data_IF_224441816348
#
_entry.id   IF_224441816348
#
_cell.length_a   1.000
_cell.length_b   1.000
_cell.length_c   1.000
_cell.angle_alpha   90.00
_cell.angle_beta   90.00
_cell.angle_gamma   90.00
#
_symmetry.space_group_name_H-M   'P 1'
#
loop_
_entity.id
_entity.type
_entity.pdbx_description
1 polymer ?
#
# COMPACT_ATOMS: atom_id res chain seq x y z
N UNK A 1 -39.92 18.56 57.25
CA UNK A 1 -38.80 17.78 57.73
C UNK A 1 -38.59 16.76 56.88
N UNK A 2 -37.81 16.76 56.19
CA UNK A 2 -36.70 15.47 55.83
C UNK A 2 -37.22 14.46 54.91
N UNK A 3 -36.72 14.46 53.91
CA UNK A 3 -35.85 14.11 52.99
C UNK A 3 -35.87 12.84 53.39
N UNK A 4 -35.64 11.55 52.10
CA UNK A 4 -34.87 11.18 51.37
C UNK A 4 -35.22 9.86 50.76
N UNK A 5 -35.29 10.18 49.37
CA UNK A 5 -34.90 9.30 47.93
C UNK A 5 -33.56 8.37 48.36
N UNK A 6 -34.22 7.55 47.41
CA UNK A 6 -32.66 6.56 47.25
C UNK A 6 -33.18 6.02 45.69
N UNK A 7 -33.43 6.27 44.28
CA UNK A 7 -33.05 5.78 43.50
C UNK A 7 -32.08 4.63 43.39
N UNK A 8 -32.40 3.36 43.13
CA UNK A 8 -31.28 2.65 42.13
C UNK A 8 -31.42 2.43 40.64
N UNK A 9 -30.54 3.48 40.53
CA UNK A 9 -29.53 3.70 39.25
C UNK A 9 -28.36 2.24 39.03
N UNK A 10 -28.84 1.30 38.38
CA UNK A 10 -27.50 0.17 38.15
C UNK A 10 -26.52 1.12 36.93
N UNK A 11 -25.44 1.59 37.69
CA UNK A 11 -24.32 2.01 36.79
C UNK A 11 -23.59 0.52 36.35
N UNK A 12 -24.38 0.46 35.35
CA UNK A 12 -23.23 -0.63 34.22
C UNK A 12 -22.03 0.33 33.80
N UNK A 13 -21.16 -0.11 34.77
CA UNK A 13 -19.63 0.52 34.31
C UNK A 13 -19.29 -0.47 33.07
N UNK A 14 -19.45 0.27 32.15
CA UNK A 14 -18.84 0.36 30.94
C UNK A 14 -17.08 0.21 31.30
N UNK A 15 -16.91 -1.07 31.33
CA UNK A 15 -14.93 -0.91 31.54
C UNK A 15 -14.51 -0.59 30.04
N UNK A 16 -14.54 0.67 30.17
CA UNK A 16 -13.94 1.65 29.10
C UNK A 16 -12.49 0.84 28.93
N UNK A 17 -11.99 0.24 28.80
CA UNK A 17 -10.60 -0.15 28.94
C UNK A 17 -10.01 0.67 28.56
N UNK A 18 -9.18 1.82 29.08
CA UNK A 18 -8.21 2.99 28.83
C UNK A 18 -7.03 2.42 28.14
N UNK A 19 -7.34 2.01 26.40
CA UNK A 19 -6.00 1.32 26.59
C UNK A 19 -4.79 2.99 26.07
N UNK A 20 -4.25 2.71 26.95
CA UNK A 20 -2.91 3.44 27.08
C UNK A 20 -2.51 3.39 25.68
N UNK A 21 -2.19 5.10 25.21
CA UNK A 21 -0.89 5.05 23.89
C UNK A 21 0.10 3.94 24.70
N UNK A 22 0.83 3.20 23.68
CA UNK A 22 1.76 2.45 23.44
C UNK A 22 3.20 3.32 23.23
N UNK A 23 3.30 4.38 23.45
CA UNK A 23 4.37 5.25 23.11
C UNK A 23 5.59 5.20 23.96
N UNK A 24 6.09 3.94 24.54
CA UNK A 24 7.10 3.76 25.33
C UNK A 24 8.14 2.72 24.58
N UNK A 25 8.91 3.19 24.82
CA UNK A 25 10.27 2.05 23.69
C UNK A 25 10.48 0.69 24.86
N UNK A 26 9.54 0.22 26.03
CA UNK A 26 9.88 -0.77 26.69
C UNK A 26 9.04 -1.81 27.02
N UNK A 27 7.89 -1.81 26.33
CA UNK A 27 6.84 -2.75 26.25
C UNK A 27 7.34 -4.29 25.45
N UNK A 28 6.86 -4.90 26.22
CA UNK A 28 7.29 -6.26 26.08
C UNK A 28 6.94 -7.00 25.41
N UNK A 29 7.11 -7.78 23.87
CA UNK A 29 6.42 -8.48 22.71
C UNK A 29 4.66 -8.21 23.16
N UNK A 30 5.05 -9.11 24.33
CA UNK A 30 3.74 -9.95 24.70
C UNK A 30 2.52 -8.99 25.03
N UNK A 31 3.15 -7.80 25.63
CA UNK A 31 2.18 -6.45 25.22
C UNK A 31 1.56 -5.72 24.32
N UNK A 32 3.11 -5.45 23.08
CA UNK A 32 2.62 -5.43 21.92
C UNK A 32 1.67 -6.16 21.22
N UNK A 33 1.49 -7.80 21.47
CA UNK A 33 0.90 -9.02 20.88
C UNK A 33 -0.85 -8.72 21.23
N UNK A 34 -0.63 -8.29 22.71
CA UNK A 34 -1.79 -8.07 23.05
C UNK A 34 -2.90 -6.86 22.34
N UNK A 35 -1.64 -5.89 22.59
CA UNK A 35 -2.55 -4.62 22.57
C UNK A 35 -3.09 -4.92 20.82
N UNK A 36 -2.04 -5.43 19.59
CA UNK A 36 -2.40 -5.42 18.44
C UNK A 36 -3.32 -6.27 17.97
N UNK A 37 -3.62 -7.63 18.69
CA UNK A 37 -4.68 -8.63 18.69
C UNK A 37 -6.19 -7.75 18.63
N UNK A 38 -6.80 -6.57 19.06
CA UNK A 38 -8.02 -6.02 18.87
C UNK A 38 -7.55 -5.75 17.57
N UNK A 39 -8.99 -6.14 16.31
CA UNK A 39 -9.69 -5.68 15.43
C UNK A 39 -8.83 -6.07 13.94
N UNK A 40 -8.44 -7.32 13.71
CA UNK A 40 -8.02 -8.10 12.83
C UNK A 40 -6.81 -7.14 12.93
N UNK A 41 -5.77 -6.91 13.41
CA UNK A 41 -4.84 -6.63 13.06
C UNK A 41 -3.14 -7.40 13.24
N UNK A 42 -2.20 -6.89 12.39
CA UNK A 42 -0.70 -7.67 12.37
C UNK A 42 -0.06 -7.36 13.36
N UNK A 43 1.03 -7.60 14.20
CA UNK A 43 1.91 -7.03 14.82
C UNK A 43 2.97 -7.39 14.19
N UNK A 44 4.08 -6.02 13.46
CA UNK A 44 5.53 -5.73 12.37
C UNK A 44 6.27 -5.36 13.58
N UNK A 45 7.22 -6.06 14.03
CA UNK A 45 8.43 -5.73 14.81
C UNK A 45 9.80 -5.77 14.47
N UNK A 46 10.66 -5.40 14.06
CA UNK A 46 11.96 -5.20 14.05
C UNK A 46 13.18 -4.80 14.93
N UNK A 47 13.85 -5.79 15.98
CA UNK A 47 14.68 -5.55 16.87
C UNK A 47 15.97 -5.22 16.70
N UNK A 48 16.15 -4.12 16.99
CA UNK A 48 17.74 -3.56 16.97
C UNK A 48 18.24 -3.93 18.00
N UNK A 49 19.60 -3.31 18.24
CA UNK A 49 20.47 -3.77 19.74
C UNK A 49 19.81 -3.14 21.39
N UNK A 50 19.30 -1.92 20.83
CA UNK A 50 19.11 -1.57 21.92
C UNK A 50 17.24 -0.56 21.78
N UNK A 51 16.46 -0.91 20.60
CA UNK A 51 15.44 -0.64 20.53
C UNK A 51 14.80 -1.47 19.53
N UNK A 52 13.45 -1.31 19.53
CA UNK A 52 12.77 -1.93 18.94
C UNK A 52 11.73 -0.93 18.05
N UNK A 53 11.28 -1.04 16.67
CA UNK A 53 10.68 -0.58 15.82
C UNK A 53 9.49 -1.45 15.43
N UNK A 54 8.18 -0.93 16.23
CA UNK A 54 7.06 -1.60 15.75
C UNK A 54 5.92 -1.17 15.20
N UNK A 55 5.14 -1.58 14.85
CA UNK A 55 4.16 -1.04 14.22
C UNK A 55 2.59 -2.08 14.64
N UNK A 56 1.12 -2.03 14.95
CA UNK A 56 0.13 -2.85 14.69
C UNK A 56 -0.29 -2.16 13.26
N UNK A 57 -0.56 -2.96 11.93
CA UNK A 57 -1.48 -2.63 10.56
C UNK A 57 -2.50 -3.41 10.82
N UNK A 58 -3.74 -2.27 10.83
CA UNK A 58 -5.19 -2.83 10.73
C UNK A 58 -5.77 -2.75 9.81
N UNK A 59 -6.09 -3.68 9.42
CA UNK A 59 -6.98 -4.26 8.37
C UNK A 59 -8.52 -3.19 8.19
N UNK A 60 -8.70 -2.24 7.19
CA UNK A 60 -9.69 -1.21 7.67
C UNK A 60 -10.32 -1.54 6.43
N UNK A 61 -11.84 -1.47 6.64
CA UNK A 61 -13.14 -2.26 5.98
C UNK A 61 -14.34 -0.66 6.72
N UNK A 62 -14.19 -0.23 5.50
CA UNK A 62 -15.29 1.41 5.18
C UNK A 62 -16.80 0.84 5.71
N UNK A 63 -17.42 -0.43 5.76
CA UNK A 63 -18.89 -1.35 5.86
C UNK A 63 -18.68 -1.58 7.48
N UNK A 64 -17.41 -1.49 8.44
CA UNK A 64 -17.43 -1.77 10.05
C UNK A 64 -17.51 -0.29 10.78
N UNK A 65 -18.33 -0.20 11.29
CA UNK A 65 -18.79 1.14 12.44
C UNK A 65 -17.57 1.01 13.26
N UNK A 66 -16.74 -0.34 13.77
CA UNK A 66 -16.04 0.07 14.69
C UNK A 66 -14.34 -0.14 14.23
N UNK A 67 -13.77 0.47 13.28
CA UNK A 67 -12.76 0.52 12.42
C UNK A 67 -11.73 1.36 13.40
N UNK A 68 -10.66 0.87 14.20
CA UNK A 68 -9.60 1.15 15.23
C UNK A 68 -8.74 1.79 14.08
N UNK A 69 -8.33 2.09 13.32
CA UNK A 69 -7.79 3.01 12.28
C UNK A 69 -8.40 2.83 11.17
N UNK A 70 -8.57 4.32 10.69
CA UNK A 70 -9.43 5.00 9.77
C UNK A 70 -8.25 5.96 9.06
N UNK A 71 -8.62 6.61 7.19
CA UNK A 71 -8.07 6.99 6.80
C UNK A 71 -8.40 8.32 7.36
N UNK A 72 -8.97 8.77 7.98
CA UNK A 72 -8.79 10.06 8.61
C UNK A 72 -8.08 10.64 9.68
N UNK A 73 -7.62 9.43 10.18
CA UNK A 73 -7.07 10.03 11.68
C UNK A 73 -5.60 8.84 11.84
N UNK A 74 -5.35 7.90 10.66
CA UNK A 74 -4.44 6.78 10.57
C UNK A 74 -3.36 7.32 9.15
N UNK A 75 -2.49 6.62 8.99
CA UNK A 75 -1.60 6.25 7.91
C UNK A 75 -2.31 5.29 7.32
N UNK A 76 -2.89 5.17 5.86
CA UNK A 76 -2.95 3.67 5.42
C UNK A 76 -2.17 3.58 3.56
N UNK A 77 -2.78 2.62 3.91
CA UNK A 77 -2.06 2.12 2.74
C UNK A 77 -2.94 1.23 2.22
N UNK A 78 -2.45 0.07 0.44
CA UNK A 78 -2.74 -0.31 -0.02
C UNK A 78 -2.15 -1.73 0.25
N UNK A 79 -2.59 -2.93 0.54
CA UNK A 79 -1.78 -4.01 0.51
C UNK A 79 -2.24 -5.12 -0.28
N UNK A 80 -2.01 -5.38 -1.68
CA UNK A 80 -2.94 -6.31 -2.36
C UNK A 80 -3.60 -4.76 -3.24
N UNK A 81 -5.33 -5.62 -2.53
CA UNK A 81 -6.70 -4.91 -2.70
C UNK A 81 -7.22 -4.30 -1.46
N UNK A 82 -6.18 -4.66 -0.48
CA UNK A 82 -7.16 -4.40 0.91
C UNK A 82 -6.53 -2.96 1.43
N UNK A 83 -7.12 -2.69 2.50
CA UNK A 83 -6.76 -1.57 2.80
C UNK A 83 -6.10 -1.33 4.13
N UNK A 84 -5.52 -1.67 4.83
CA UNK A 84 -4.54 -1.01 6.14
C UNK A 84 -4.31 -0.02 6.49
N UNK A 85 -4.13 0.31 7.86
CA UNK A 85 -3.64 1.81 8.35
C UNK A 85 -3.13 1.15 9.58
N UNK A 86 -2.45 2.77 10.03
CA UNK A 86 -2.01 2.26 10.82
C UNK A 86 -1.75 3.76 12.11
N UNK A 87 -2.72 3.30 13.22
CA UNK A 87 -2.85 4.36 14.48
C UNK A 87 -1.72 4.57 15.08
N UNK A 88 -1.33 5.64 15.30
CA UNK A 88 -0.24 6.39 16.45
C UNK A 88 -0.65 5.82 17.55
N UNK A 89 -1.57 5.31 18.35
CA UNK A 89 -1.01 4.52 19.47
C UNK A 89 -0.61 3.12 19.55
N UNK A 90 -0.79 2.61 18.22
CA UNK A 90 -0.57 0.95 17.96
C UNK A 90 0.83 1.41 17.16
N UNK A 91 1.85 1.94 17.21
CA UNK A 91 3.17 2.16 16.56
C UNK A 91 4.23 3.21 17.14
N UNK A 92 5.59 3.09 17.55
CA UNK A 92 6.32 4.04 17.83
C UNK A 92 7.14 4.72 16.68
N UNK A 93 6.88 4.71 15.55
CA UNK A 93 7.45 5.27 14.19
C UNK A 93 6.68 6.66 13.93
N UNK A 94 7.36 7.72 14.44
CA UNK A 94 7.11 9.11 14.42
C UNK A 94 6.51 9.69 13.40
N UNK A 95 6.69 9.37 12.19
CA UNK A 95 6.77 9.49 11.12
C UNK A 95 4.75 9.11 10.25
N UNK A 96 4.51 8.03 10.98
CA UNK A 96 3.39 7.22 10.67
C UNK A 96 2.53 8.37 11.77
N UNK A 97 2.80 9.03 12.44
CA UNK A 97 1.60 10.22 13.65
C UNK A 97 1.27 11.37 12.98
N UNK A 98 0.39 11.20 11.85
CA UNK A 98 -0.51 12.35 11.38
C UNK A 98 -0.89 13.63 12.18
N UNK A 99 -0.72 13.40 13.75
CA UNK A 99 -0.88 14.44 14.14
C UNK A 99 0.39 15.53 14.89
N UNK A 100 1.09 14.39 14.18
CA UNK A 100 2.66 15.07 15.00
C UNK A 100 3.64 16.11 13.42
N UNK A 101 4.36 17.10 13.98
CA UNK A 101 5.67 17.78 12.86
C UNK A 101 6.14 17.25 12.62
N UNK A 102 6.42 15.87 12.98
CA UNK A 102 7.50 14.78 12.24
C UNK A 102 6.40 13.77 10.92
N UNK A 103 5.10 14.36 10.99
CA UNK A 103 4.21 13.18 10.35
C UNK A 103 4.87 13.56 8.35
N UNK A 104 5.35 12.39 8.21
CA UNK A 104 5.72 11.96 6.56
C UNK A 104 5.34 10.62 6.08
N UNK A 105 4.18 10.63 5.28
CA UNK A 105 3.71 10.11 4.87
C UNK A 105 4.34 8.64 3.99
N UNK A 106 5.49 9.23 3.06
CA UNK A 106 6.38 8.21 2.56
C UNK A 106 7.38 7.64 3.32
N UNK A 107 7.96 8.24 4.45
CA UNK A 107 8.47 8.01 5.21
C UNK A 107 8.29 6.82 6.24
N UNK A 108 6.78 7.28 6.49
CA UNK A 108 5.90 6.01 7.39
C UNK A 108 6.04 5.46 6.43
N UNK A 109 5.49 5.08 5.14
CA UNK A 109 4.67 4.32 4.26
C UNK A 109 5.89 2.91 4.05
N UNK A 110 7.56 3.68 4.09
CA UNK A 110 8.60 2.90 3.75
C UNK A 110 8.95 1.82 4.95
N UNK A 111 8.74 2.72 6.33
CA UNK A 111 9.05 2.49 7.65
C UNK A 111 8.00 0.96 7.62
N UNK A 112 6.80 1.43 7.46
CA UNK A 112 5.92 -0.28 7.36
C UNK A 112 5.93 -1.20 6.13
N UNK A 113 6.75 -0.45 5.42
CA UNK A 113 7.30 -1.65 4.00
C UNK A 113 7.83 -2.81 4.63
N UNK A 114 9.25 -2.01 5.32
CA UNK A 114 10.58 -2.39 5.72
C UNK A 114 9.82 -3.51 6.88
N UNK A 115 9.16 -2.88 7.82
CA UNK A 115 8.86 -3.95 9.07
C UNK A 115 7.99 -5.56 8.36
N UNK A 116 7.15 -5.33 7.49
CA UNK A 116 6.22 -6.01 6.80
C UNK A 116 7.16 -7.15 5.93
N UNK A 117 8.08 -6.69 5.24
CA UNK A 117 8.81 -7.17 4.44
C UNK A 117 9.91 -8.54 5.67
N UNK A 118 9.57 -9.80 4.62
CA UNK A 118 10.39 -10.75 6.29
C UNK A 118 11.41 -11.07 5.00
N UNK A 119 12.03 -10.20 4.48
CA UNK A 119 13.57 -10.25 3.72
C UNK A 119 12.94 -11.21 2.29
N UNK A 120 11.37 -11.77 2.03
CA UNK A 120 10.86 -12.51 0.75
C UNK A 120 10.56 -11.59 -0.42
N UNK A 121 10.98 -9.77 -0.01
CA UNK A 121 10.38 -8.70 -1.14
C UNK A 121 8.97 -9.11 -1.33
N UNK A 122 8.26 -10.15 -0.76
CA UNK A 122 6.83 -10.35 -1.02
C UNK A 122 5.96 -8.98 -1.39
N UNK A 123 5.93 -8.31 -0.35
CA UNK A 123 5.00 -7.06 -0.59
C UNK A 123 5.84 -5.65 -1.38
N UNK A 124 7.02 -5.94 -1.59
CA UNK A 124 6.83 -4.52 -2.46
C UNK A 124 6.38 -3.87 -3.73
N UNK A 125 6.03 -4.87 -4.03
CA UNK A 125 5.03 -4.41 -5.28
C UNK A 125 3.81 -3.99 -4.93
N UNK A 126 3.01 -5.01 -4.16
CA UNK A 126 1.82 -4.88 -3.95
C UNK A 126 1.23 -3.74 -2.49
N UNK A 127 2.15 -2.73 -2.29
CA UNK A 127 2.39 -1.70 -0.96
C UNK A 127 1.81 -0.64 -1.75
N UNK A 128 0.76 -0.09 -2.09
CA UNK A 128 0.40 1.08 -2.80
C UNK A 128 -0.14 2.49 -1.72
N UNK A 129 0.13 4.27 -2.50
CA UNK A 129 0.00 4.63 -1.65
C UNK A 129 -2.17 4.57 -1.43
N UNK A 130 -2.29 4.75 -0.73
CA UNK A 130 -3.83 5.35 -0.25
C UNK A 130 -4.53 6.63 -0.59
N UNK A 131 -4.97 7.62 -0.97
CA UNK A 131 -6.04 6.92 -1.66
C UNK A 131 -5.52 6.62 -3.01
N UNK A 132 -4.81 6.64 -3.69
CA UNK A 132 -3.92 7.11 -5.20
C UNK A 132 -3.65 5.86 -5.47
N UNK A 133 -3.32 4.93 -4.94
CA UNK A 133 -2.80 3.53 -5.35
C UNK A 133 -1.15 4.09 -5.94
N UNK A 134 -0.48 4.61 -5.53
CA UNK A 134 0.69 5.26 -6.22
C UNK A 134 1.63 4.07 -5.60
N UNK A 135 2.77 3.97 -6.89
CA UNK A 135 3.93 2.83 -5.70
C UNK A 135 4.75 3.75 -4.47
N UNK A 136 4.76 2.79 -3.63
CA UNK A 136 5.40 3.20 -2.43
C UNK A 136 7.10 3.24 -2.55
N UNK A 137 7.46 2.16 -2.95
CA UNK A 137 9.04 1.40 -3.20
C UNK A 137 8.72 1.21 -4.85
N UNK A 138 10.03 1.65 -5.29
CA UNK A 138 10.64 1.48 -6.94
C UNK A 138 11.21 0.60 -6.91
N UNK A 139 11.83 -0.99 -7.38
CA UNK A 139 12.25 -1.61 -7.34
C UNK A 139 12.66 -1.81 -8.94
N UNK A 140 13.60 -1.69 -9.84
CA UNK A 140 13.17 -1.13 -11.26
C UNK A 140 13.90 -2.91 -11.33
N UNK A 141 14.59 -3.42 -10.63
CA UNK A 141 15.50 -4.87 -10.92
C UNK A 141 14.76 -5.49 -10.72
N UNK A 142 13.66 -5.83 -9.86
CA UNK A 142 12.89 -6.66 -9.91
C UNK A 142 11.83 -6.81 -10.52
N UNK A 143 11.07 -5.38 -10.47
CA UNK A 143 10.30 -5.38 -11.54
C UNK A 143 10.47 -5.88 -12.88
N UNK A 144 11.73 -5.32 -13.54
CA UNK A 144 11.85 -6.39 -14.98
C UNK A 144 11.98 -7.90 -14.72
N UNK A 145 12.46 -8.51 -13.64
CA UNK A 145 12.43 -9.67 -13.35
C UNK A 145 10.60 -10.40 -13.48
N UNK A 146 10.47 -9.46 -12.85
CA UNK A 146 8.67 -10.45 -12.33
C UNK A 146 7.70 -9.96 -13.70
N UNK A 147 8.29 -9.23 -14.19
CA UNK A 147 7.91 -8.88 -15.38
C UNK A 147 7.87 -9.81 -16.55
N UNK A 148 9.03 -10.39 -16.89
CA UNK A 148 9.97 -11.67 -18.01
C UNK A 148 9.25 -12.68 -17.72
N UNK A 149 9.15 -12.75 -15.90
CA UNK A 149 8.94 -14.03 -15.11
C UNK A 149 7.37 -14.56 -15.35
N UNK A 150 6.54 -13.69 -16.01
CA UNK A 150 5.06 -13.93 -15.97
C UNK A 150 4.88 -13.61 -17.65
N UNK A 151 5.97 -13.87 -18.50
CA UNK A 151 5.63 -13.94 -20.01
C UNK A 151 5.22 -12.09 -20.54
N UNK A 152 5.82 -10.75 -19.57
CA UNK A 152 5.46 -10.23 -20.29
C UNK A 152 7.04 -9.18 -20.65
N UNK A 153 6.86 -8.34 -21.87
CA UNK A 153 7.53 -7.62 -22.70
C UNK A 153 8.28 -6.29 -21.79
N UNK A 154 9.58 -6.16 -21.38
CA UNK A 154 9.87 -5.09 -20.47
C UNK A 154 9.99 -4.07 -21.63
N UNK A 155 9.79 -3.04 -21.74
CA UNK A 155 10.39 -1.86 -22.53
C UNK A 155 11.10 -1.02 -21.76
N UNK A 156 12.65 -0.16 -22.04
CA UNK A 156 12.93 0.39 -21.69
C UNK A 156 13.99 1.28 -22.28
N UNK A 157 13.80 2.47 -21.83
CA UNK A 157 14.97 3.76 -22.37
C UNK A 157 15.75 4.43 -21.64
N UNK A 158 17.21 4.37 -22.00
CA UNK A 158 18.31 5.09 -21.36
C UNK A 158 18.75 4.83 -20.19
N UNK A 159 18.07 4.81 -18.95
CA UNK A 159 18.35 4.59 -17.67
C UNK A 159 17.58 3.19 -17.16
N UNK A 160 17.84 2.62 -15.86
CA UNK A 160 17.35 2.04 -15.62
C UNK A 160 15.82 1.90 -14.53
N UNK A 161 15.40 3.20 -14.47
CA UNK A 161 14.59 3.47 -14.10
C UNK A 161 12.78 4.06 -14.83
N UNK A 162 13.41 3.98 -16.37
CA UNK A 162 12.57 3.90 -17.40
C UNK A 162 12.33 2.95 -18.23
N UNK A 163 10.72 2.35 -17.58
CA UNK A 163 10.79 1.33 -18.10
C UNK A 163 8.81 1.49 -18.09
N UNK A 164 8.75 0.49 -19.14
CA UNK A 164 7.20 -0.01 -19.28
C UNK A 164 7.71 -1.52 -19.21
N UNK A 165 6.40 -2.26 -18.27
CA UNK A 165 5.86 -3.61 -18.45
C UNK A 165 4.96 -3.90 -19.26
N UNK A 166 5.06 -4.50 -20.30
CA UNK A 166 3.62 -4.62 -20.98
C UNK A 166 3.44 -6.48 -20.46
N UNK A 167 2.13 -6.87 -20.16
CA UNK A 167 1.66 -8.32 -19.88
C UNK A 167 0.92 -8.63 -21.35
N UNK A 168 0.76 -10.16 -21.07
CA UNK A 168 0.01 -10.65 -22.64
C UNK A 168 -1.67 -10.14 -21.97
N UNK A 169 -2.51 -9.69 -22.63
CA UNK A 169 -3.65 -9.98 -22.22
C UNK A 169 -4.13 -11.32 -22.42
N UNK A 170 -4.75 -12.43 -21.41
CA UNK A 170 -5.45 -13.55 -21.42
C UNK A 170 -6.26 -14.16 -21.14
N UNK A 171 -7.11 -12.88 -20.48
CA UNK A 171 -8.32 -13.02 -20.03
C UNK A 171 -9.18 -12.72 -20.61
N UNK A 172 -10.45 -12.52 -20.44
CA UNK A 172 -11.84 -12.27 -21.27
C UNK A 172 -12.41 -10.89 -20.89
N UNK A 173 -11.29 -10.45 -19.61
CA UNK A 173 -12.36 -8.90 -18.91
C UNK A 173 -11.67 -7.77 -19.64
N UNK A 174 -12.74 -7.02 -19.12
CA UNK A 174 -12.94 -5.87 -19.39
C UNK A 174 -11.35 -5.05 -19.79
N UNK A 175 -11.14 -4.77 -21.01
CA UNK A 175 -9.71 -3.86 -21.46
C UNK A 175 -9.71 -2.27 -21.08
N UNK A 176 -11.19 -1.92 -20.80
CA UNK A 176 -11.69 -0.50 -20.71
C UNK A 176 -10.80 -0.07 -19.61
N UNK A 177 -10.37 -0.54 -18.02
CA UNK A 177 -9.70 0.27 -17.08
C UNK A 177 -7.74 -0.46 -17.57
N UNK A 178 -7.39 -0.58 -18.72
CA UNK A 178 -6.19 -1.13 -19.46
C UNK A 178 -5.90 -0.17 -20.13
N UNK A 179 -4.74 0.29 -20.23
CA UNK A 179 -4.14 0.79 -21.48
C UNK A 179 -3.29 -0.31 -22.47
N UNK A 180 -3.94 -0.98 -23.27
CA UNK A 180 -3.59 -1.86 -24.36
C UNK A 180 -2.97 -1.40 -25.78
N UNK A 181 -1.94 -2.44 -25.76
CA UNK A 181 -1.27 -2.30 -27.44
C UNK A 181 -1.04 -3.56 -27.83
N UNK A 182 -1.53 -3.59 -29.34
CA UNK A 182 -0.54 -4.87 -29.99
C UNK A 182 0.88 -5.27 -30.51
N UNK A 183 0.95 -6.08 -29.84
CA UNK A 183 2.35 -6.87 -30.44
C UNK A 183 2.83 -7.83 -31.20
N UNK A 184 3.30 -7.89 -32.23
CA UNK A 184 3.13 -9.37 -32.75
C UNK A 184 1.92 -9.54 -33.53
N UNK A 185 0.83 -9.00 -33.15
CA UNK A 185 -0.57 -9.44 -33.46
C UNK A 185 -1.50 -10.51 -32.07
N UNK A 186 -0.80 -9.92 -31.15
CA UNK A 186 -0.99 -9.87 -29.61
C UNK A 186 -1.19 -8.93 -29.06
N UNK A 187 -2.41 -9.07 -28.06
CA UNK A 187 -2.98 -7.85 -27.43
C UNK A 187 -1.94 -7.60 -26.17
N UNK A 188 -1.04 -6.87 -25.74
CA UNK A 188 -0.50 -6.80 -24.41
C UNK A 188 -0.76 -5.38 -23.86
N UNK A 189 -0.96 -5.17 -22.82
CA UNK A 189 -1.82 -3.98 -21.77
C UNK A 189 -0.27 -3.83 -20.61
N UNK A 190 -0.36 -2.27 -20.33
CA UNK A 190 0.46 -1.54 -19.23
C UNK A 190 0.01 -2.42 -18.05
N UNK A 191 1.09 -3.38 -17.46
CA UNK A 191 0.80 -3.67 -16.54
C UNK A 191 1.36 -2.71 -15.01
N UNK A 192 0.57 -2.25 -14.33
CA UNK A 192 0.39 -0.77 -13.48
C UNK A 192 1.65 -1.51 -12.36
N UNK A 193 1.91 -2.60 -12.07
CA UNK A 193 2.21 -3.09 -10.54
C UNK A 193 3.97 -2.75 -11.05
N UNK A 194 4.24 -3.34 -12.25
CA UNK A 194 5.99 -2.89 -13.15
C UNK A 194 6.23 -2.26 -13.55
N UNK A 195 5.06 -1.12 -13.73
CA UNK A 195 5.27 -0.02 -14.57
C UNK A 195 5.75 1.16 -13.90
N UNK A 196 6.82 2.03 -13.63
CA UNK A 196 7.22 3.07 -13.03
C UNK A 196 6.42 4.34 -13.83
N UNK A 197 6.14 4.38 -15.33
CA UNK A 197 5.66 5.57 -16.18
C UNK A 197 4.34 5.71 -15.88
N UNK A 198 3.92 6.36 -14.51
CA UNK A 198 2.75 6.77 -14.09
C UNK A 198 1.30 7.45 -14.96
N UNK A 199 2.01 8.16 -16.18
CA UNK A 199 0.89 8.60 -17.44
C UNK A 199 0.50 7.41 -17.87
N UNK A 200 1.06 6.07 -18.24
CA UNK A 200 0.70 5.17 -18.90
C UNK A 200 -0.11 3.88 -17.58
N UNK A 201 -0.21 4.21 -16.52
CA UNK A 201 -1.50 3.74 -15.40
C UNK A 201 -2.84 4.40 -15.53
N UNK A 202 -3.72 3.47 -15.94
CA UNK A 202 -4.93 4.13 -16.16
C UNK A 202 -5.62 4.90 -14.84
N UNK A 203 -5.08 4.05 -13.69
CA UNK A 203 -5.80 4.70 -12.62
C UNK A 203 -5.18 6.09 -12.10
N UNK A 204 -3.29 6.08 -12.31
CA UNK A 204 -3.65 7.29 -11.62
C UNK A 204 -4.41 8.82 -12.56
N UNK A 205 -3.88 9.70 -11.51
CA UNK A 205 -3.97 11.00 -11.70
C UNK A 205 -3.16 11.67 -12.65
N UNK A 206 -2.27 11.01 -13.36
CA UNK A 206 -1.11 12.07 -14.09
C UNK A 206 -1.80 10.91 -15.58
N UNK A 207 -2.43 9.90 -15.62
CA UNK A 207 -2.67 9.12 -16.75
C UNK A 207 -3.12 10.27 -17.93
N UNK A 208 -2.66 9.74 -19.24
CA UNK A 208 -2.84 10.34 -20.42
C UNK A 208 -2.33 9.39 -21.41
N UNK A 209 -3.24 9.30 -22.51
CA UNK A 209 -3.58 8.22 -23.19
C UNK A 209 -2.32 8.76 -24.25
N UNK A 210 -2.27 10.00 -24.82
CA UNK A 210 -1.87 9.57 -25.96
C UNK A 210 -0.15 10.13 -25.57
N UNK A 211 -0.05 10.68 -24.51
CA UNK A 211 1.15 10.41 -23.76
C UNK A 211 2.30 9.20 -23.61
N UNK A 212 0.97 8.56 -23.26
CA UNK A 212 1.47 7.53 -22.83
C UNK A 212 1.80 6.30 -24.12
N UNK A 213 0.83 6.72 -25.52
CA UNK A 213 1.15 6.00 -26.69
C UNK A 213 2.68 6.54 -26.99
N UNK A 214 2.82 7.72 -26.85
CA UNK A 214 4.04 8.35 -27.46
C UNK A 214 5.52 7.24 -26.49
N UNK A 215 5.78 7.70 -25.60
CA UNK A 215 6.46 6.86 -24.34
C UNK A 215 6.43 5.28 -24.99
N UNK A 216 5.25 4.91 -25.54
CA UNK A 216 4.87 3.20 -25.61
C UNK A 216 6.00 3.45 -27.14
N UNK A 217 5.86 4.31 -28.18
CA UNK A 217 6.50 4.39 -29.14
C UNK A 217 7.87 4.49 -29.13
N UNK A 218 8.40 5.48 -28.52
CA UNK A 218 9.89 5.64 -28.01
C UNK A 218 10.41 4.37 -27.13
N UNK A 219 10.05 3.83 -26.19
CA UNK A 219 10.82 2.74 -25.80
C UNK A 219 10.58 1.57 -26.53
N UNK A 220 9.59 1.25 -27.15
CA UNK A 220 9.44 -0.17 -28.26
C UNK A 220 10.27 -0.08 -29.62
N UNK A 221 10.68 1.37 -29.99
CA UNK A 221 11.84 1.22 -30.62
C UNK A 221 12.89 0.96 -30.29
N UNK A 222 13.45 1.67 -28.90
CA UNK A 222 14.74 1.24 -28.19
C UNK A 222 15.00 -0.54 -28.16
N UNK A 223 13.77 -0.85 -27.98
CA UNK A 223 14.02 -2.20 -27.67
C UNK A 223 13.92 -3.22 -28.81
N UNK A 224 13.72 -2.72 -30.04
CA UNK A 224 13.16 -2.87 -31.62
C UNK A 224 11.59 -3.87 -31.10
N UNK A 225 10.85 -3.72 -31.06
CA UNK A 225 9.28 -4.09 -30.50
C UNK A 225 8.85 -3.32 -31.60
N UNK A 226 7.66 -3.71 -32.17
CA UNK A 226 6.90 -2.60 -32.78
C UNK A 226 5.78 -3.06 -31.75
N UNK A 227 5.00 -1.64 -31.46
CA UNK A 227 3.55 -1.48 -30.84
C UNK A 227 2.76 -0.58 -31.95
N UNK A 228 1.87 -1.29 -31.55
CA UNK A 228 0.50 -0.62 -32.16
C UNK A 228 -0.72 -0.05 -31.82
N UNK A 229 -1.77 0.69 -31.77
CA UNK A 229 -2.79 0.89 -31.52
C UNK A 229 -4.02 0.06 -32.52
N UNK A 230 -4.04 -1.09 -31.74
CA UNK A 230 -5.06 -1.95 -32.09
C UNK A 230 -6.45 -1.93 -31.42
N UNK A 231 -7.49 -0.93 -31.95
CA UNK A 231 -8.96 -1.21 -31.39
C UNK A 231 -9.29 -2.50 -30.92
N UNK A 232 -9.29 -2.90 -29.88
CA UNK A 232 -9.78 -4.16 -28.96
C UNK A 232 -11.17 -3.48 -27.92
#
# INVERSE_FOLDING_TARGET
>A
MNFKTFCFAALALLSVVNNAPLTNNTSSIDDLKKACKYGNSELHVKMNEDDAIYACVHKYNENKHNNIARPDNSVCFYLDNDVYCVDRRYTNIKECDKSSKNFDYRTCSYDILSLTNDGSERYTYRFRSYPDKERISVDAVQDQKECKARNGIVLTYNVMYQYICLYPETSSHSLKDKHCVGVDGKVYCVYEDNTIITTCNKHSKQYNHDNCMNILSEYSKANGVTVNEEKF
#
